data_IF_882524381608
#
_entry.id   IF_882524381608
#
_cell.length_a   1.000
_cell.length_b   1.000
_cell.length_c   1.000
_cell.angle_alpha   90.00
_cell.angle_beta   90.00
_cell.angle_gamma   90.00
#
_symmetry.space_group_name_H-M   'P 1'
#
loop_
_entity.id
_entity.type
_entity.pdbx_description
1 polymer ?
#
# COMPACT_ATOMS: atom_id res chain seq x y z
N UNK A 1 11.88 6.67 -14.84
CA UNK A 1 11.87 7.99 -15.28
C UNK A 1 11.76 7.61 -16.46
N UNK A 2 11.61 8.67 -17.81
CA UNK A 2 12.08 8.60 -19.28
C UNK A 2 13.70 9.50 -18.90
N UNK A 3 14.51 10.17 -20.10
CA UNK A 3 15.34 10.63 -20.66
C UNK A 3 15.53 11.93 -19.95
N UNK A 4 13.87 12.54 -19.59
CA UNK A 4 13.76 13.93 -19.16
C UNK A 4 12.95 13.81 -17.68
N UNK A 5 13.62 12.45 -17.09
CA UNK A 5 12.84 12.63 -15.83
C UNK A 5 10.95 12.51 -15.29
N UNK A 6 11.00 12.14 -16.42
CA UNK A 6 9.01 12.04 -15.83
C UNK A 6 9.07 10.83 -15.81
N UNK A 7 7.66 10.25 -15.05
CA UNK A 7 7.36 9.28 -14.25
C UNK A 7 5.94 9.05 -15.60
N UNK A 8 6.50 7.49 -16.26
CA UNK A 8 4.97 6.76 -17.02
C UNK A 8 4.24 5.88 -15.92
N UNK A 9 3.24 5.75 -16.35
CA UNK A 9 2.61 4.50 -15.97
C UNK A 9 2.37 3.76 -17.01
N UNK A 10 2.76 1.93 -16.88
CA UNK A 10 2.82 1.29 -18.09
C UNK A 10 1.48 0.26 -17.54
N UNK A 11 1.35 -0.73 -18.55
CA UNK A 11 -0.14 -1.50 -18.29
C UNK A 11 -1.28 -0.89 -17.99
N UNK A 12 -2.15 0.09 -18.66
CA UNK A 12 -3.10 0.31 -18.47
C UNK A 12 -4.24 -0.54 -18.72
N UNK A 13 -4.33 -1.43 -19.17
CA UNK A 13 -5.18 -2.40 -19.96
C UNK A 13 -6.35 -2.97 -19.15
N UNK A 14 -6.14 -3.21 -18.26
CA UNK A 14 -6.87 -3.30 -17.37
C UNK A 14 -7.83 -2.23 -16.43
N UNK A 15 -8.90 -1.94 -16.72
CA UNK A 15 -10.09 -0.91 -16.06
C UNK A 15 -10.57 -1.59 -14.59
N UNK A 16 -9.89 -1.52 -13.54
CA UNK A 16 -10.44 -2.07 -12.18
C UNK A 16 -11.91 -1.77 -12.14
N UNK A 17 -12.82 -0.31 -12.68
CA UNK A 17 -13.78 0.04 -12.12
C UNK A 17 -14.62 -0.90 -12.74
N UNK A 18 -14.54 -2.02 -13.96
CA UNK A 18 -15.65 -2.47 -14.21
C UNK A 18 -15.95 -3.55 -12.71
N UNK A 19 -15.28 -3.86 -11.92
CA UNK A 19 -15.68 -4.74 -10.87
C UNK A 19 -15.78 -4.29 -9.62
N UNK A 20 -15.48 -3.19 -9.75
CA UNK A 20 -15.20 -2.61 -8.31
C UNK A 20 -15.36 -0.68 -8.60
N UNK A 21 -15.86 -0.19 -6.61
CA UNK A 21 -15.68 1.22 -6.95
C UNK A 21 -14.29 1.81 -6.93
N UNK A 22 -14.42 3.12 -7.54
CA UNK A 22 -12.85 4.14 -7.84
C UNK A 22 -11.96 3.85 -6.36
N UNK A 23 -12.91 4.17 -5.08
CA UNK A 23 -12.42 3.75 -3.90
C UNK A 23 -11.70 2.61 -3.12
N UNK A 24 -12.02 1.66 -3.97
CA UNK A 24 -12.01 0.17 -3.59
C UNK A 24 -10.70 0.10 -4.68
N UNK A 25 -10.92 0.34 -5.60
CA UNK A 25 -9.47 0.42 -6.65
C UNK A 25 -8.37 0.71 -6.49
N UNK A 26 -8.29 2.66 -5.42
CA UNK A 26 -6.94 2.98 -5.10
C UNK A 26 -6.93 2.34 -3.87
N UNK A 27 -7.70 1.72 -2.87
CA UNK A 27 -7.28 1.08 -1.88
C UNK A 27 -6.29 -0.22 -2.00
N UNK A 28 -6.77 -1.33 -2.99
CA UNK A 28 -6.05 -1.95 -3.43
C UNK A 28 -4.68 -1.75 -4.19
N UNK A 29 -4.67 -0.82 -4.79
CA UNK A 29 -3.56 0.12 -5.22
C UNK A 29 -2.41 0.58 -4.38
N UNK A 30 -2.80 0.76 -3.13
CA UNK A 30 -1.96 1.69 -1.86
C UNK A 30 -1.76 0.00 -1.44
N UNK A 31 -2.15 -0.94 -1.03
CA UNK A 31 -1.69 -2.25 -0.45
C UNK A 31 -0.92 -2.67 -1.55
N UNK A 32 -1.11 -2.63 -3.05
CA UNK A 32 0.07 -3.39 -3.41
C UNK A 32 1.20 -2.47 -3.65
N UNK A 33 1.14 -1.08 -3.85
CA UNK A 33 1.93 -0.40 -3.98
C UNK A 33 3.24 -0.08 -2.80
N UNK A 34 2.10 -0.46 -1.19
CA UNK A 34 3.29 -0.44 0.14
C UNK A 34 4.08 -1.66 0.02
N UNK A 35 3.30 -3.16 0.12
CA UNK A 35 4.04 -4.26 -0.38
C UNK A 35 5.33 -4.05 -1.47
N UNK A 36 5.20 -3.80 -2.42
CA UNK A 36 6.29 -3.77 -3.23
C UNK A 36 6.97 -2.44 -2.88
N UNK A 37 6.84 -1.53 -2.44
CA UNK A 37 7.57 -0.64 -1.11
C UNK A 37 8.71 -1.13 -0.75
N UNK A 38 7.74 -1.97 0.24
CA UNK A 38 8.69 -2.42 1.04
C UNK A 38 9.68 -3.44 0.61
N UNK A 39 9.87 -3.77 -0.44
CA UNK A 39 10.57 -5.00 -0.73
C UNK A 39 11.94 -3.89 -1.52
N UNK A 40 11.45 -3.15 -2.01
CA UNK A 40 12.13 -1.94 -2.85
C UNK A 40 12.89 -1.06 -2.42
N UNK A 41 12.26 0.22 -1.66
CA UNK A 41 12.17 1.30 -1.27
C UNK A 41 13.76 1.39 -0.45
N UNK A 42 14.32 0.45 0.44
CA UNK A 42 15.65 0.58 1.21
C UNK A 42 15.56 1.57 2.17
N UNK A 43 13.97 1.91 2.65
CA UNK A 43 13.79 2.92 3.52
C UNK A 43 13.14 2.25 4.77
N UNK A 44 13.93 3.11 6.03
CA UNK A 44 13.61 2.69 7.36
C UNK A 44 11.90 2.30 7.17
N UNK A 45 11.11 1.80 7.97
CA UNK A 45 9.51 1.45 8.23
C UNK A 45 8.98 2.66 8.62
N UNK A 46 9.64 3.24 9.46
CA UNK A 46 9.00 4.24 10.02
C UNK A 46 8.98 5.37 8.87
N UNK A 47 9.97 5.68 8.22
CA UNK A 47 9.87 6.68 6.93
C UNK A 47 9.04 6.74 6.13
N UNK A 48 9.03 5.46 5.80
CA UNK A 48 8.06 4.77 4.76
C UNK A 48 6.14 4.92 4.94
N UNK A 49 6.32 4.76 6.54
CA UNK A 49 4.98 4.93 6.95
C UNK A 49 4.55 6.33 7.19
N UNK A 50 5.70 7.41 6.81
CA UNK A 50 5.16 8.75 7.53
C UNK A 50 5.18 9.76 5.91
N UNK A 51 6.09 8.80 4.55
CA UNK A 51 5.93 9.52 3.43
C UNK A 51 4.43 8.94 2.75
N UNK A 52 4.16 7.52 3.00
CA UNK A 52 2.69 7.18 2.65
C UNK A 52 1.64 7.65 3.64
N UNK A 53 2.05 7.71 4.86
CA UNK A 53 0.34 9.01 5.36
C UNK A 53 0.55 9.94 4.98
N UNK A 54 1.58 10.61 4.45
CA UNK A 54 1.51 12.15 4.11
C UNK A 54 0.54 12.30 2.41
N UNK A 55 0.80 11.12 1.60
CA UNK A 55 0.08 10.75 0.48
C UNK A 55 -1.00 9.96 0.64
N UNK A 56 -0.84 9.47 1.43
CA UNK A 56 -2.56 8.87 1.49
C UNK A 56 -3.59 9.66 1.93
N UNK A 57 -3.32 10.75 3.29
CA UNK A 57 -4.07 11.53 3.70
C UNK A 57 -4.42 12.66 3.16
N UNK A 58 -3.51 12.69 1.91
CA UNK A 58 -3.76 13.87 0.22
C UNK A 58 -5.24 13.18 -0.35
N UNK A 59 -5.52 11.66 -0.09
CA UNK A 59 -6.57 11.18 -1.11
C UNK A 59 -7.74 11.57 -0.56
N UNK A 60 -9.24 11.09 -0.93
CA UNK A 60 -10.08 11.20 -0.55
C UNK A 60 -10.92 10.21 0.77
N UNK A 61 -11.44 10.82 2.17
CA UNK A 61 -12.09 10.15 3.28
C UNK A 61 -12.42 8.45 2.92
N UNK A 62 -13.38 8.66 1.44
CA UNK A 62 -13.44 7.27 0.96
C UNK A 62 -12.82 6.15 1.03
N UNK A 63 -11.58 6.19 -0.03
CA UNK A 63 -9.91 5.66 0.39
C UNK A 63 -9.53 5.58 1.55
N UNK A 64 -9.31 6.41 2.46
CA UNK A 64 -9.33 6.29 3.44
C UNK A 64 -9.72 5.12 4.50
N UNK A 65 -11.33 5.66 4.55
CA UNK A 65 -11.79 4.23 5.03
C UNK A 65 -11.95 2.90 4.49
N UNK A 66 -11.59 2.71 3.56
CA UNK A 66 -11.40 1.37 2.15
C UNK A 66 -10.21 0.71 2.84
N UNK A 67 -8.84 1.59 2.84
CA UNK A 67 -7.64 1.10 3.05
C UNK A 67 -7.93 0.53 4.65
N UNK A 68 -8.08 1.75 5.19
CA UNK A 68 -8.49 1.76 6.93
C UNK A 68 -9.05 0.27 7.43
N UNK A 69 -10.46 0.18 6.41
CA UNK A 69 -11.33 -1.40 6.19
C UNK A 69 -10.42 -2.61 6.05
N UNK A 70 -10.09 -2.19 5.05
CA UNK A 70 -8.41 -3.87 4.82
C UNK A 70 -7.44 -4.25 5.36
N UNK A 71 -6.12 -3.07 6.12
CA UNK A 71 -5.42 -3.78 6.73
C UNK A 71 -6.00 -3.67 8.44
N UNK A 72 -7.29 -3.48 8.64
CA UNK A 72 -8.16 -3.98 9.64
C UNK A 72 -8.67 -5.60 9.82
N UNK A 73 -9.22 -5.49 8.65
CA UNK A 73 -8.96 -7.45 8.29
C UNK A 73 -8.13 -8.35 8.18
N UNK A 74 -6.68 -7.54 7.47
CA UNK A 74 -5.78 -7.90 7.32
C UNK A 74 -4.43 -7.97 8.60
N UNK A 75 -5.24 -7.74 9.94
CA UNK A 75 -4.68 -7.53 11.04
C UNK A 75 -3.63 -8.24 11.91
N UNK A 76 -4.04 -9.80 11.20
CA UNK A 76 -3.13 -11.09 11.67
C UNK A 76 -2.19 -11.16 10.99
N UNK A 77 -1.96 -10.99 9.48
CA UNK A 77 -0.75 -10.95 8.64
C UNK A 77 0.85 -10.73 9.42
N UNK A 78 0.80 -9.67 9.99
CA UNK A 78 2.09 -9.61 10.75
C UNK A 78 2.61 -10.68 11.70
N UNK A 79 1.79 -10.85 12.13
CA UNK A 79 2.01 -12.06 13.64
C UNK A 79 2.04 -13.59 12.28
N UNK A 80 1.29 -13.94 11.30
CA UNK A 80 1.62 -14.87 10.65
C UNK A 80 2.65 -14.87 10.38
N UNK A 81 3.05 -13.78 9.24
CA UNK A 81 4.57 -13.59 8.74
C UNK A 81 5.78 -13.72 9.39
N UNK A 82 5.26 -13.40 10.89
CA UNK A 82 6.69 -13.49 11.82
C UNK A 82 7.61 -14.96 11.51
N UNK A 83 6.98 -15.98 11.81
CA UNK A 83 7.72 -16.97 11.84
C UNK A 83 7.90 -17.74 10.30
N UNK A 84 7.19 -16.66 9.02
CA UNK A 84 7.69 -17.09 7.49
C UNK A 84 9.57 -16.35 7.29
N UNK A 85 9.62 -16.14 5.92
CA UNK A 85 10.99 -16.66 5.74
C UNK A 85 10.30 -14.78 5.11
N UNK A 86 11.69 -14.33 5.03
CA UNK A 86 11.91 -12.49 4.27
C UNK A 86 10.70 -12.46 3.63
N UNK A 87 10.13 -12.90 1.99
CA UNK A 87 9.29 -12.57 1.47
C UNK A 87 8.08 -12.24 1.91
N UNK A 88 7.52 -13.34 3.14
CA UNK A 88 6.51 -13.16 3.84
C UNK A 88 6.42 -11.81 4.92
N UNK A 89 7.67 -11.95 5.55
CA UNK A 89 7.92 -10.45 6.38
C UNK A 89 7.14 -9.46 5.50
N UNK A 90 7.84 -9.22 4.50
CA UNK A 90 7.15 -7.99 3.67
C UNK A 90 5.86 -7.93 3.60
N UNK A 91 4.88 -8.48 4.02
CA UNK A 91 3.50 -8.73 3.75
C UNK A 91 3.40 -8.06 4.84
N UNK A 92 3.72 -8.97 6.23
CA UNK A 92 3.55 -8.37 7.24
C UNK A 92 3.74 -7.10 7.14
N UNK A 93 4.56 -6.40 7.17
CA UNK A 93 5.39 -4.78 7.00
C UNK A 93 4.42 -3.80 6.66
N UNK A 94 3.64 -4.69 5.45
CA UNK A 94 3.01 -3.32 4.07
C UNK A 94 1.70 -3.49 5.20
N UNK A 95 1.54 -4.34 5.90
CA UNK A 95 0.46 -3.78 6.76
C UNK A 95 0.65 -2.90 7.96
N UNK A 96 1.47 -3.41 8.61
CA UNK A 96 2.03 -2.23 9.76
C UNK A 96 2.27 -1.26 9.44
N UNK A 97 3.02 -0.65 8.00
CA UNK A 97 2.98 0.48 7.52
C UNK A 97 1.90 1.61 7.60
N UNK A 98 0.74 0.92 6.73
CA UNK A 98 -0.49 1.32 6.34
C UNK A 98 -1.35 1.19 7.85
N UNK A 99 -1.18 0.72 8.77
CA UNK A 99 -2.10 0.92 9.55
C UNK A 99 -1.32 2.16 10.56
N UNK A 100 0.26 2.25 10.80
CA UNK A 100 0.48 3.41 10.79
C UNK A 100 0.46 4.79 10.52
N UNK A 101 0.00 4.74 9.01
CA UNK A 101 -0.06 5.73 7.98
C UNK A 101 -1.31 6.25 8.47
N UNK A 102 -2.27 5.71 8.79
CA UNK A 102 -3.76 6.26 8.97
C UNK A 102 -4.14 6.22 10.26
N UNK A 103 -3.33 6.04 11.44
CA UNK A 103 -3.23 6.53 12.87
C UNK A 103 -3.39 7.81 13.11
#
# INVERSE_FOLDING_TARGET
>A
MDTQGCLRFLDLEEDPLQVMALAEAQARDWLLFTSGSVRHARLPLGVLAAVIGHCLRQGTPEVQRQVRGAVSRLRFLPALCRFSGRRAQGLGDSVLILRRALA
#
